data_IF_004505795619
#
_entry.id   IF_004505795619
#
_cell.length_a   1.000
_cell.length_b   1.000
_cell.length_c   1.000
_cell.angle_alpha   90.00
_cell.angle_beta   90.00
_cell.angle_gamma   90.00
#
_symmetry.space_group_name_H-M   'P 1'
#
loop_
_entity.id
_entity.type
_entity.pdbx_description
1 polymer ?
#
# COMPACT_ATOMS: atom_id res chain seq x y z
N UNK A 1 -17.39 17.92 -9.52
CA UNK A 1 -16.46 18.83 -8.92
C UNK A 1 -15.38 18.10 -7.91
N UNK A 2 -13.93 18.65 -8.42
CA UNK A 2 -13.29 17.97 -8.13
C UNK A 2 -12.69 18.52 -6.85
N UNK A 3 -12.17 17.35 -5.76
CA UNK A 3 -11.37 17.85 -4.86
C UNK A 3 -9.97 17.96 -4.68
N UNK A 4 -9.14 18.77 -4.37
CA UNK A 4 -8.18 19.18 -4.39
C UNK A 4 -7.21 19.56 -2.82
N UNK A 5 -6.05 19.31 -2.64
CA UNK A 5 -5.04 18.44 -2.80
C UNK A 5 -5.27 16.98 -2.36
N UNK A 6 -4.82 16.10 -2.79
CA UNK A 6 -5.42 14.79 -2.84
C UNK A 6 -3.70 14.23 -2.30
N UNK A 7 -4.09 13.96 -0.78
CA UNK A 7 -2.65 13.14 -0.97
C UNK A 7 -2.01 11.95 -1.53
N UNK A 8 -0.88 11.73 -1.80
CA UNK A 8 -0.57 10.58 -2.37
C UNK A 8 0.56 9.55 -2.00
N UNK A 9 0.15 8.17 -1.30
CA UNK A 9 0.75 7.35 -1.14
C UNK A 9 1.38 6.13 -1.77
N UNK A 10 2.13 5.69 -1.80
CA UNK A 10 2.43 3.59 -2.47
C UNK A 10 1.80 2.73 -1.51
N UNK A 11 1.03 1.79 -1.62
CA UNK A 11 0.52 0.66 -0.52
C UNK A 11 0.97 -0.26 -1.31
N UNK A 12 2.25 -0.86 -0.92
CA UNK A 12 1.86 -2.63 -0.93
C UNK A 12 1.64 -3.26 -0.37
N UNK A 13 1.11 -4.13 -0.91
CA UNK A 13 0.62 -5.28 -0.59
C UNK A 13 1.63 -6.66 -0.87
N UNK A 14 0.92 -7.98 -0.44
CA UNK A 14 1.29 -9.06 -0.95
C UNK A 14 0.63 -10.49 -0.41
N UNK A 15 -0.15 -11.25 -1.33
CA UNK A 15 -0.88 -12.42 -0.73
C UNK A 15 0.55 -13.53 0.17
N UNK A 16 -0.51 -13.99 0.91
CA UNK A 16 0.33 -15.24 1.99
C UNK A 16 0.81 -16.47 1.06
N UNK A 17 -0.21 -16.48 -0.26
CA UNK A 17 0.67 -17.89 -0.74
C UNK A 17 1.75 -17.57 -1.82
N UNK A 18 1.58 -16.36 -2.82
CA UNK A 18 2.04 -15.60 -3.35
C UNK A 18 3.29 -14.77 -3.05
N UNK A 19 4.94 -15.58 -3.00
CA UNK A 19 6.06 -14.58 -2.74
C UNK A 19 6.31 -13.09 -3.07
N UNK A 20 5.64 -12.91 -4.13
CA UNK A 20 5.81 -11.56 -5.08
C UNK A 20 4.90 -10.70 -4.35
N UNK A 21 5.50 -9.63 -3.73
CA UNK A 21 5.24 -8.33 -3.58
C UNK A 21 4.63 -7.27 -4.87
N UNK A 22 3.62 -6.65 -4.55
CA UNK A 22 3.07 -5.30 -5.31
C UNK A 22 3.04 -4.12 -4.47
N UNK A 23 3.16 -2.85 -5.54
CA UNK A 23 3.22 -1.60 -5.16
C UNK A 23 2.06 -0.80 -5.80
N UNK A 24 1.31 0.00 -5.43
CA UNK A 24 0.47 0.60 -5.83
C UNK A 24 -0.02 2.27 -5.60
N UNK A 25 -0.06 3.20 -6.11
CA UNK A 25 -0.09 4.33 -6.09
C UNK A 25 -1.59 4.55 -5.37
N UNK A 26 -1.99 5.23 -4.58
CA UNK A 26 -3.12 5.38 -4.12
C UNK A 26 -3.61 6.76 -3.64
N UNK A 27 -4.67 7.83 -4.07
CA UNK A 27 -4.64 8.95 -3.82
C UNK A 27 -6.12 9.09 -3.16
N UNK A 28 -7.02 8.58 -3.01
CA UNK A 28 -7.93 7.86 -2.54
C UNK A 28 -7.52 7.52 -1.00
N UNK A 29 -7.09 8.26 -0.06
CA UNK A 29 -6.64 8.24 1.29
C UNK A 29 -6.86 9.15 2.10
N UNK A 30 -7.48 9.09 3.68
CA UNK A 30 -6.85 10.22 4.36
C UNK A 30 -6.98 9.73 5.70
N UNK A 31 -6.97 10.59 6.80
CA UNK A 31 -7.28 10.56 8.13
C UNK A 31 -8.85 10.28 8.15
N UNK A 32 -9.13 8.85 9.07
CA UNK A 32 -10.63 8.47 9.32
C UNK A 32 -11.04 8.99 10.68
N UNK A 33 -9.97 8.33 11.48
CA UNK A 33 -10.32 9.13 12.73
C UNK A 33 -8.70 8.72 13.68
N UNK A 34 -8.73 10.39 14.78
CA UNK A 34 -8.27 10.46 15.61
C UNK A 34 -8.20 9.92 17.20
N UNK A 35 -7.43 8.74 17.29
CA UNK A 35 -8.01 8.31 18.60
C UNK A 35 -6.60 8.20 19.00
N UNK A 36 -6.72 6.90 20.03
CA UNK A 36 -5.61 6.51 20.57
C UNK A 36 -4.61 5.91 19.76
N UNK A 37 -4.99 5.23 18.77
CA UNK A 37 -4.42 5.39 17.20
C UNK A 37 -4.55 5.83 16.07
N UNK A 38 -4.19 5.89 15.43
CA UNK A 38 -4.03 7.00 14.26
C UNK A 38 -4.80 5.64 13.04
N UNK A 39 -6.02 6.09 12.44
CA UNK A 39 -6.88 5.16 11.65
C UNK A 39 -6.89 5.83 10.63
N UNK A 40 -6.38 5.23 9.82
CA UNK A 40 -6.07 6.13 7.76
C UNK A 40 -7.23 5.13 7.07
N UNK A 41 -7.69 5.28 6.03
CA UNK A 41 -8.37 4.69 5.38
C UNK A 41 -7.60 4.76 3.62
N UNK A 42 -7.82 3.50 3.03
CA UNK A 42 -7.43 3.69 1.23
C UNK A 42 -8.18 3.26 0.58
N UNK A 43 -8.66 3.75 -0.08
CA UNK A 43 -9.70 3.16 -1.22
C UNK A 43 -9.35 2.64 -2.46
N UNK A 44 -9.24 1.49 -2.66
CA UNK A 44 -9.22 0.64 -4.16
C UNK A 44 -10.10 -0.04 -4.73
N UNK A 45 -10.00 0.37 -6.15
CA UNK A 45 -11.10 0.05 -6.17
C UNK A 45 -11.53 -1.63 -6.93
N UNK A 46 -12.44 -2.09 -7.30
CA UNK A 46 -12.57 -3.73 -6.75
C UNK A 46 -11.85 -4.54 -8.37
N UNK A 47 -12.63 -3.74 -8.80
CA UNK A 47 -12.56 -3.84 -10.73
C UNK A 47 -11.13 -3.43 -11.58
N UNK A 48 -10.32 -4.75 -12.01
CA UNK A 48 -8.97 -3.78 -12.32
C UNK A 48 -7.79 -3.23 -11.65
N UNK A 49 -8.12 -3.70 -10.39
CA UNK A 49 -6.97 -3.58 -9.57
C UNK A 49 -6.22 -4.79 -8.58
N UNK A 50 -5.32 -5.34 -9.21
CA UNK A 50 -4.43 -6.90 -8.51
C UNK A 50 -4.26 -6.67 -7.18
N UNK A 51 -4.06 -5.18 -6.63
CA UNK A 51 -3.56 -5.12 -5.65
C UNK A 51 -5.00 -5.25 -4.27
N UNK A 52 -6.27 -4.79 -5.15
CA UNK A 52 -7.08 -5.31 -4.45
C UNK A 52 -7.43 -6.49 -4.19
N UNK A 53 -7.35 -7.96 -4.66
CA UNK A 53 -7.15 -8.96 -4.44
C UNK A 53 -6.48 -9.35 -3.24
N UNK A 54 -5.02 -9.10 -3.69
CA UNK A 54 -4.14 -9.27 -2.44
C UNK A 54 -4.77 -8.54 -1.12
N UNK A 55 -4.91 -7.59 -1.00
CA UNK A 55 -4.97 -6.86 -0.16
C UNK A 55 -6.23 -7.42 0.86
N UNK A 56 -7.38 -7.84 0.26
CA UNK A 56 -8.77 -8.61 0.63
C UNK A 56 -8.20 -10.09 0.88
N UNK A 57 -7.24 -10.97 0.29
CA UNK A 57 -6.88 -11.95 0.86
C UNK A 57 -6.44 -12.51 2.00
N UNK A 58 -5.02 -11.05 1.84
CA UNK A 58 -3.90 -11.51 2.89
C UNK A 58 -4.57 -10.64 3.86
N UNK A 59 -5.32 -9.93 3.83
CA UNK A 59 -5.54 -8.67 5.05
C UNK A 59 -5.10 -7.95 5.22
N UNK A 60 -3.58 -7.21 4.74
CA UNK A 60 -2.40 -6.94 5.47
C UNK A 60 -2.14 -5.54 3.82
N UNK A 61 -1.90 -4.84 3.82
CA UNK A 61 -1.08 -4.11 3.29
C UNK A 61 -0.48 -2.86 4.22
N UNK A 62 0.41 -2.07 3.73
CA UNK A 62 1.38 -0.79 3.97
C UNK A 62 1.25 0.44 3.04
N UNK A 63 1.05 1.34 3.84
CA UNK A 63 1.39 2.75 3.58
C UNK A 63 2.72 3.36 3.56
N UNK A 64 3.44 3.74 2.34
CA UNK A 64 4.84 4.27 2.33
C UNK A 64 4.51 5.68 1.61
N UNK A 65 4.99 6.77 2.19
CA UNK A 65 4.91 8.33 1.62
C UNK A 65 5.87 8.34 0.78
N UNK A 66 5.77 8.66 -0.77
CA UNK A 66 6.96 8.79 -1.14
C UNK A 66 7.27 10.31 -1.07
N UNK A 67 8.44 10.62 -1.52
CA UNK A 67 8.85 12.12 -1.21
C UNK A 67 8.89 12.47 -2.91
N UNK A 68 9.24 13.96 -2.85
CA UNK A 68 8.67 14.52 -4.22
C UNK A 68 9.50 13.72 -5.59
N UNK A 69 11.20 13.51 -5.47
CA UNK A 69 11.97 13.01 -6.35
C UNK A 69 11.71 12.05 -6.54
N UNK A 70 10.29 10.85 -6.05
CA UNK A 70 9.82 10.02 -6.42
C UNK A 70 8.33 9.97 -7.07
N UNK A 71 8.17 11.20 -7.57
CA UNK A 71 7.16 11.40 -8.41
C UNK A 71 6.92 10.65 -9.69
N UNK A 72 7.49 10.13 -10.16
CA UNK A 72 7.92 9.23 -11.53
C UNK A 72 7.37 8.23 -11.38
N UNK A 73 8.35 7.44 -10.18
CA UNK A 73 7.66 6.20 -9.64
C UNK A 73 6.14 5.74 -9.74
N UNK A 74 5.73 7.14 -8.60
CA UNK A 74 4.66 6.95 -8.33
C UNK A 74 3.65 7.28 -9.25
N UNK A 75 3.67 7.85 -10.13
CA UNK A 75 3.47 7.75 -11.43
C UNK A 75 3.29 6.58 -11.97
N UNK A 76 4.49 5.87 -12.58
CA UNK A 76 4.37 4.29 -13.07
C UNK A 76 3.23 3.51 -12.05
N UNK A 77 3.61 2.95 -10.64
CA UNK A 77 2.91 2.96 -9.96
C UNK A 77 1.48 2.65 -10.10
N UNK A 78 0.48 3.98 -10.25
CA UNK A 78 -0.75 4.20 -10.48
C UNK A 78 -1.10 3.89 -12.34
N UNK A 79 -0.13 3.64 -12.97
CA UNK A 79 -0.38 2.52 -14.49
C UNK A 79 -0.74 1.51 -14.62
N UNK A 80 0.69 0.95 -14.83
CA UNK A 80 0.96 -0.53 -14.75
C UNK A 80 0.39 -1.49 -13.83
N UNK A 81 -0.32 -2.35 -13.96
CA UNK A 81 -0.72 -3.42 -13.26
C UNK A 81 0.56 -4.60 -12.87
N UNK A 82 0.46 -4.76 -11.45
CA UNK A 82 1.52 -5.44 -10.86
C UNK A 82 0.80 -7.25 -11.19
N UNK A 83 -0.09 -7.22 -11.83
CA UNK A 83 -0.37 -8.78 -12.19
C UNK A 83 0.69 -9.26 -13.33
N UNK A 84 0.93 -8.81 -13.99
CA UNK A 84 1.63 -9.26 -15.22
C UNK A 84 3.69 -8.40 -15.29
N UNK A 85 3.32 -7.69 -14.48
CA UNK A 85 4.90 -6.88 -13.88
C UNK A 85 5.54 -6.62 -12.88
N UNK A 86 6.43 -6.87 -12.44
CA UNK A 86 7.19 -6.99 -11.19
C UNK A 86 7.76 -5.30 -11.00
N UNK A 87 6.94 -4.38 -10.36
CA UNK A 87 7.30 -3.22 -10.34
C UNK A 87 8.57 -2.92 -9.54
N UNK A 88 8.46 -3.72 -8.51
CA UNK A 88 10.10 -3.47 -7.57
C UNK A 88 11.45 -3.59 -8.53
N UNK A 89 11.34 -4.46 -9.77
CA UNK A 89 12.50 -4.91 -10.23
C UNK A 89 12.01 -3.69 -11.34
N UNK A 90 11.18 -3.27 -11.72
CA UNK A 90 11.37 -1.96 -13.27
C UNK A 90 11.90 -0.57 -12.20
N UNK A 91 10.95 -0.79 -10.54
CA UNK A 91 11.24 0.89 -10.38
C UNK A 91 12.36 1.01 -9.55
N UNK A 92 13.16 -0.25 -9.73
CA UNK A 92 14.73 0.07 -8.76
C UNK A 92 14.35 -0.22 -6.95
N UNK A 93 13.02 -0.07 -6.60
CA UNK A 93 12.69 -0.60 -5.29
C UNK A 93 13.19 -1.42 -4.35
N UNK A 94 13.31 -1.59 -3.67
CA UNK A 94 13.38 -2.96 -2.65
C UNK A 94 13.03 -2.95 -1.59
N UNK A 95 12.32 -4.02 -1.10
CA UNK A 95 11.27 -4.19 -0.63
C UNK A 95 12.27 -5.10 0.68
N UNK A 96 11.18 -4.52 1.81
CA UNK A 96 12.07 -4.85 3.35
C UNK A 96 10.91 -5.11 4.08
N UNK A 97 10.74 -6.18 5.14
CA UNK A 97 10.03 -6.72 6.15
C UNK A 97 9.55 -5.49 6.96
N UNK A 98 7.90 -5.20 7.05
CA UNK A 98 7.35 -4.19 7.87
C UNK A 98 7.41 -4.89 9.51
N UNK A 99 8.10 -4.47 10.33
CA UNK A 99 7.76 -4.56 11.66
C UNK A 99 6.62 -3.98 12.40
N UNK A 100 6.16 -5.25 12.96
CA UNK A 100 4.64 -5.32 13.21
C UNK A 100 4.45 -5.48 15.08
N UNK A 101 4.25 -4.13 15.48
CA UNK A 101 4.17 -4.55 16.98
C UNK A 101 2.94 -3.85 17.75
N UNK A 102 1.83 -4.34 16.97
CA UNK A 102 0.39 -4.34 17.14
C UNK A 102 -0.30 -5.17 17.53
N UNK A 103 0.42 -6.51 17.44
CA UNK A 103 -0.12 -7.79 17.47
C UNK A 103 -0.99 -7.92 19.04
N UNK A 104 -0.50 -7.31 20.01
CA UNK A 104 -1.33 -8.03 21.18
C UNK A 104 -2.52 -7.19 21.58
N UNK A 105 -3.15 -6.11 21.04
CA UNK A 105 -3.96 -4.94 21.77
C UNK A 105 -5.69 -5.21 20.85
N UNK A 106 -5.61 -5.64 19.83
CA UNK A 106 -7.22 -5.70 19.27
C UNK A 106 -7.45 -6.83 18.16
N UNK A 107 -8.34 -8.03 18.20
CA UNK A 107 -9.60 -8.04 17.04
C UNK A 107 -10.45 -7.41 16.67
N UNK A 108 -10.75 -6.23 16.16
CA UNK A 108 -11.61 -5.95 15.74
C UNK A 108 -11.12 -5.49 14.30
N UNK A 109 -12.74 -6.10 13.55
CA UNK A 109 -12.50 -4.99 12.14
C UNK A 109 -12.09 -3.72 11.88
N UNK A 110 -10.61 -3.76 11.58
CA UNK A 110 -9.76 -2.54 10.73
C UNK A 110 -8.79 -3.66 10.29
N UNK A 111 -8.51 -3.76 9.45
CA UNK A 111 -7.21 -3.86 8.19
C UNK A 111 -6.55 -3.37 8.75
N UNK A 112 -5.40 -3.69 9.81
CA UNK A 112 -4.40 -3.24 10.03
C UNK A 112 -2.85 -4.10 9.66
N UNK A 113 -2.19 -4.06 8.80
CA UNK A 113 -0.99 -4.07 8.36
C UNK A 113 -0.21 -5.68 9.08
N UNK A 114 -0.57 -7.07 8.86
CA UNK A 114 0.62 -7.67 9.15
C UNK A 114 1.52 -8.37 8.20
N UNK A 115 3.07 -8.25 8.24
CA UNK A 115 3.76 -8.87 7.40
C UNK A 115 3.76 -8.34 5.87
N UNK A 116 4.09 -6.97 6.29
CA UNK A 116 3.59 -6.14 4.74
C UNK A 116 4.95 -5.60 4.53
N UNK A 117 5.55 -5.10 2.89
CA UNK A 117 7.03 -4.98 2.70
C UNK A 117 7.06 -3.18 3.07
N UNK A 118 7.91 -2.79 3.51
CA UNK A 118 8.17 -1.10 3.38
C UNK A 118 9.39 -1.20 2.21
N UNK A 119 9.77 0.02 2.14
CA UNK A 119 10.75 -0.28 0.41
C UNK A 119 11.44 1.11 1.15
N UNK A 120 12.73 0.90 0.53
CA UNK A 120 13.85 2.07 0.71
C UNK A 120 14.38 2.28 -1.05
N UNK A 121 14.51 3.17 -1.41
CA UNK A 121 15.82 3.98 -2.24
C UNK A 121 17.24 3.14 -2.05
N UNK A 122 17.98 2.90 -2.82
CA UNK A 122 19.37 2.31 -2.85
C UNK A 122 19.60 3.61 -3.10
#
# INVERSE_FOLDING_TARGET
MDLFPLPTVLVTSRNKEDSKPNIISIAWTGILASGPQLVVYISVRPKGRYSHQLITQSMEYVINIPTADQAQIVDYCGQVSGKDVDKFQVTGLTPIEAYNKLREIFKLWILLAKNVLVYTKK
#
